data_IF_244040818429
#
_entry.id   IF_244040818429
#
_cell.length_a   1.000
_cell.length_b   1.000
_cell.length_c   1.000
_cell.angle_alpha   90.00
_cell.angle_beta   90.00
_cell.angle_gamma   90.00
#
_symmetry.space_group_name_H-M   'P 1'
#
loop_
_entity.id
_entity.type
_entity.pdbx_description
1 polymer ?
#
# COMPACT_ATOMS: atom_id res chain seq x y z
N UNK A 1 11.92 22.55 -7.48
CA UNK A 1 11.92 21.83 -8.43
C UNK A 1 10.32 21.20 -8.20
N UNK A 2 8.95 22.38 -8.53
CA UNK A 2 7.38 22.00 -7.53
C UNK A 2 6.90 20.73 -8.33
N UNK A 3 6.39 20.05 -7.09
CA UNK A 3 5.79 19.27 -7.27
C UNK A 3 4.56 19.13 -8.53
N UNK A 4 4.42 20.47 -8.79
CA UNK A 4 3.06 21.16 -9.82
C UNK A 4 3.27 20.89 -10.75
N UNK A 5 4.85 20.53 -11.29
CA UNK A 5 5.28 20.35 -12.69
C UNK A 5 5.39 18.59 -12.96
N UNK A 6 5.22 17.91 -11.54
CA UNK A 6 5.24 16.20 -11.74
C UNK A 6 3.79 15.83 -11.96
N UNK A 7 2.58 16.42 -11.17
CA UNK A 7 1.52 16.48 -11.26
C UNK A 7 0.80 16.78 -12.48
N UNK A 8 1.22 18.14 -13.19
CA UNK A 8 0.78 17.98 -14.49
C UNK A 8 1.03 16.95 -15.49
N UNK A 9 2.49 16.91 -15.69
CA UNK A 9 2.91 16.13 -16.45
C UNK A 9 2.42 14.50 -15.87
N UNK A 10 2.18 14.37 -15.27
CA UNK A 10 1.36 12.75 -14.94
C UNK A 10 -0.15 13.17 -15.91
N UNK A 11 -0.92 13.90 -15.59
CA UNK A 11 -1.71 14.46 -15.90
C UNK A 11 -2.19 14.63 -17.53
N UNK A 12 -0.99 15.20 -18.14
CA UNK A 12 -1.13 15.43 -19.50
C UNK A 12 -0.63 14.00 -20.29
N UNK A 13 -0.14 13.14 -19.53
CA UNK A 13 0.91 12.29 -20.76
C UNK A 13 -0.10 10.99 -20.01
N UNK A 14 -1.08 10.88 -19.14
CA UNK A 14 -1.95 9.44 -19.03
C UNK A 14 -2.61 9.05 -20.00
N UNK A 15 -3.36 10.35 -20.57
CA UNK A 15 -4.88 9.60 -22.08
C UNK A 15 -3.42 9.61 -23.06
N UNK A 16 -2.61 9.98 -23.34
CA UNK A 16 -1.59 9.90 -24.92
C UNK A 16 -0.55 8.20 -24.51
N UNK A 17 -0.52 8.18 -23.30
CA UNK A 17 0.48 6.78 -22.87
C UNK A 17 -0.46 5.59 -23.02
N UNK A 18 -1.83 6.01 -22.20
CA UNK A 18 -2.79 5.09 -22.51
C UNK A 18 -2.76 4.56 -23.89
N UNK A 19 -2.92 5.82 -24.68
CA UNK A 19 -3.57 5.33 -25.91
C UNK A 19 -2.08 4.71 -26.87
N UNK A 20 -1.11 5.00 -26.56
CA UNK A 20 0.57 4.54 -26.86
C UNK A 20 0.46 2.86 -26.90
N UNK A 21 -0.71 2.76 -25.50
CA UNK A 21 -0.09 1.18 -25.02
C UNK A 21 -1.19 0.63 -25.89
N UNK A 22 -2.46 1.08 -26.02
CA UNK A 22 -3.42 0.32 -26.62
C UNK A 22 -2.68 -0.08 -27.88
N UNK A 23 -2.43 0.87 -28.63
CA UNK A 23 -1.27 0.69 -30.15
C UNK A 23 -0.91 -0.05 -30.25
N UNK A 24 0.36 -0.63 -29.08
CA UNK A 24 1.25 -1.61 -29.15
C UNK A 24 0.48 -3.19 -28.58
N UNK A 25 -0.58 -2.76 -27.93
CA UNK A 25 -1.38 -4.09 -27.37
C UNK A 25 -2.06 -4.67 -28.91
N UNK A 26 -2.67 -4.08 -29.94
CA UNK A 26 -3.60 -4.20 -30.71
C UNK A 26 -2.00 -4.87 -32.15
N UNK A 27 -1.15 -3.81 -32.00
CA UNK A 27 -0.09 -4.19 -33.07
C UNK A 27 0.53 -4.86 -33.16
N UNK A 28 1.38 -5.44 -32.06
CA UNK A 28 2.63 -6.19 -31.30
C UNK A 28 2.08 -7.71 -30.80
N UNK A 29 0.98 -7.32 -30.87
CA UNK A 29 0.29 -8.60 -29.85
C UNK A 29 -0.81 -9.77 -30.54
N UNK A 30 -0.43 -10.98 -30.80
CA UNK A 30 -1.52 -11.50 -30.70
C UNK A 30 -2.92 -11.54 -29.83
N UNK A 31 -4.04 -12.03 -30.16
CA UNK A 31 -4.91 -12.07 -29.20
C UNK A 31 -4.77 -13.19 -27.69
N UNK A 32 -4.29 -13.96 -28.13
CA UNK A 32 -3.43 -14.80 -26.97
C UNK A 32 -3.03 -14.41 -26.27
N UNK A 33 -2.06 -13.41 -26.84
CA UNK A 33 -1.07 -12.94 -25.74
C UNK A 33 -1.95 -11.61 -24.79
N UNK A 34 -3.19 -10.72 -25.86
CA UNK A 34 -3.61 -9.59 -24.60
C UNK A 34 -4.50 -10.53 -23.62
N UNK A 35 -4.89 -12.06 -23.94
CA UNK A 35 -5.86 -12.65 -22.94
C UNK A 35 -5.00 -13.38 -21.89
N UNK A 36 -3.94 -13.58 -22.06
CA UNK A 36 -2.87 -14.18 -20.99
C UNK A 36 -2.59 -12.69 -20.05
N UNK A 37 -2.16 -11.27 -20.75
CA UNK A 37 -1.77 -10.46 -19.81
C UNK A 37 -3.48 -9.71 -18.92
N UNK A 38 -4.14 -10.03 -19.49
CA UNK A 38 -5.74 -9.58 -18.89
C UNK A 38 -5.69 -11.00 -18.06
N UNK A 39 -5.41 -12.04 -18.15
CA UNK A 39 -6.09 -12.71 -16.85
C UNK A 39 -4.57 -13.18 -16.46
N UNK A 40 -3.47 -12.54 -16.42
CA UNK A 40 -2.15 -11.81 -15.24
C UNK A 40 -2.72 -10.63 -13.97
N UNK A 41 -3.41 -10.01 -15.02
CA UNK A 41 -3.67 -8.85 -14.44
C UNK A 41 -4.90 -8.62 -13.28
N UNK A 42 -5.71 -9.72 -14.01
CA UNK A 42 -7.07 -10.19 -13.14
C UNK A 42 -6.08 -11.39 -11.92
N UNK A 43 -5.05 -12.38 -12.23
CA UNK A 43 -4.64 -12.49 -10.93
C UNK A 43 -4.18 -11.55 -9.66
N UNK A 44 -3.54 -10.61 -10.59
CA UNK A 44 -2.66 -9.70 -9.29
C UNK A 44 -4.01 -9.17 -8.89
N UNK A 45 -5.17 -8.34 -9.19
CA UNK A 45 -6.40 -8.04 -8.70
C UNK A 45 -6.40 -8.53 -7.90
N UNK A 46 -7.23 -10.14 -7.99
CA UNK A 46 -7.60 -11.00 -7.38
C UNK A 46 -6.92 -11.44 -6.02
N UNK A 47 -5.74 -11.45 -5.78
CA UNK A 47 -4.72 -11.80 -5.04
C UNK A 47 -4.33 -10.37 -4.10
N UNK A 48 -4.34 -9.24 -4.89
CA UNK A 48 -4.26 -8.18 -3.80
C UNK A 48 -5.99 -7.71 -3.18
N UNK A 49 -7.06 -8.18 -4.00
CA UNK A 49 -7.91 -7.94 -3.52
C UNK A 49 -8.48 -8.78 -1.99
N UNK A 50 -8.09 -9.98 -2.08
CA UNK A 50 -7.93 -10.93 -1.02
C UNK A 50 -7.11 -10.51 -0.03
N UNK A 51 -5.81 -10.27 -0.24
CA UNK A 51 -4.48 -9.68 0.84
C UNK A 51 -5.20 -8.62 1.36
N UNK A 52 -6.09 -7.82 0.62
CA UNK A 52 -6.63 -6.40 1.41
C UNK A 52 -7.71 -6.64 2.34
N UNK A 53 -8.42 -7.87 1.94
CA UNK A 53 -9.63 -8.06 3.07
C UNK A 53 -8.78 -8.89 4.26
N UNK A 54 -7.91 -9.92 3.83
CA UNK A 54 -7.18 -10.64 4.94
C UNK A 54 -6.70 -9.57 6.06
N UNK A 55 -5.69 -8.56 5.48
CA UNK A 55 -5.50 -7.49 6.32
C UNK A 55 -6.55 -6.67 6.92
N UNK A 56 -6.96 -6.45 6.30
CA UNK A 56 -8.36 -5.64 6.99
C UNK A 56 -9.03 -6.41 8.33
N UNK A 57 -9.41 -7.78 8.13
CA UNK A 57 -10.15 -8.57 9.23
C UNK A 57 -9.02 -8.67 10.09
N UNK A 58 -7.69 -8.82 9.48
CA UNK A 58 -6.85 -9.38 10.83
C UNK A 58 -6.56 -7.84 11.66
N UNK A 59 -6.59 -7.02 11.03
CA UNK A 59 -6.30 -5.22 11.51
C UNK A 59 -6.99 -5.00 12.64
N UNK A 60 -8.67 -5.32 12.36
CA UNK A 60 -9.93 -5.37 12.91
C UNK A 60 -9.67 -5.99 14.12
N UNK A 61 -9.17 -7.41 14.33
CA UNK A 61 -9.13 -8.09 15.01
C UNK A 61 -7.78 -7.97 15.94
N UNK A 62 -6.47 -7.52 15.71
CA UNK A 62 -5.67 -7.12 16.83
C UNK A 62 -6.34 -5.64 17.48
N UNK A 63 -7.22 -4.81 16.31
CA UNK A 63 -7.41 -3.31 17.11
C UNK A 63 -8.59 -3.90 18.10
N UNK A 64 -9.28 -4.83 18.18
CA UNK A 64 -10.47 -5.60 18.88
C UNK A 64 -9.68 -6.27 20.25
N UNK A 65 -8.48 -7.07 20.02
CA UNK A 65 -7.33 -7.51 20.99
C UNK A 65 -6.63 -6.72 21.97
N UNK A 66 -6.56 -5.57 21.44
CA UNK A 66 -5.39 -4.40 22.04
C UNK A 66 -6.45 -3.63 23.02
N UNK A 67 -7.72 -3.19 22.68
CA UNK A 67 -9.05 -2.65 23.09
C UNK A 67 -9.21 -3.91 24.14
N UNK A 68 -9.29 -4.79 24.26
CA UNK A 68 -9.96 -5.76 25.08
C UNK A 68 -8.97 -5.70 26.48
N UNK A 69 -7.84 -6.16 26.18
CA UNK A 69 -6.43 -6.39 26.89
C UNK A 69 -6.03 -5.07 27.79
N UNK A 70 -6.28 -3.62 27.21
CA UNK A 70 -5.91 -2.39 27.70
C UNK A 70 -7.43 -2.34 28.74
N UNK A 71 -8.61 -2.90 28.59
CA UNK A 71 -9.81 -2.82 28.91
C UNK A 71 -9.35 -3.70 30.29
N UNK A 72 -9.33 -4.87 30.29
CA UNK A 72 -9.07 -6.00 31.27
C UNK A 72 -7.78 -5.16 32.24
N UNK A 73 -6.89 -5.02 31.54
CA UNK A 73 -5.88 -4.06 32.63
C UNK A 73 -6.21 -3.30 33.62
N UNK A 74 -7.01 -1.98 33.20
CA UNK A 74 -7.40 -1.12 33.86
C UNK A 74 -8.00 -1.28 34.62
N UNK A 75 -8.91 -2.56 34.73
CA UNK A 75 -10.02 -3.31 35.45
C UNK A 75 -9.53 -3.56 36.61
N UNK A 76 -8.49 -4.27 36.29
CA UNK A 76 -7.78 -5.15 37.31
C UNK A 76 -6.91 -3.75 38.15
N UNK A 77 -6.19 -2.57 37.55
CA UNK A 77 -5.54 -1.60 38.22
C UNK A 77 -6.42 -1.11 39.41
N UNK A 78 -7.78 -0.64 38.50
CA UNK A 78 -9.21 -0.03 39.51
C UNK A 78 -9.83 -0.60 40.88
N UNK A 79 -9.37 -1.93 40.50
CA UNK A 79 -10.25 -3.01 41.25
C UNK A 79 -9.23 -3.35 42.60
N UNK A 80 -7.77 -3.86 42.34
CA UNK A 80 -6.92 -3.82 42.79
C UNK A 80 -6.35 -2.68 44.20
N UNK A 81 -6.01 -3.25 45.13
CA UNK A 81 -5.23 -2.43 46.14
C UNK A 81 -4.08 -2.29 45.36
N UNK A 82 -3.38 -0.75 45.29
CA UNK A 82 -1.99 -0.84 44.88
C UNK A 82 -1.26 -0.46 45.81
N UNK A 83 -0.51 -0.61 45.76
CA UNK A 83 0.69 -0.27 47.03
C UNK A 83 1.14 1.57 46.62
N UNK A 84 0.96 2.41 47.69
CA UNK A 84 0.82 3.14 47.35
C UNK A 84 2.26 4.04 48.21
N UNK A 85 3.17 3.11 49.28
CA UNK A 85 4.34 3.73 49.03
C UNK A 85 5.23 2.18 49.21
N UNK A 86 6.90 2.38 48.81
CA UNK A 86 7.87 1.55 49.28
C UNK A 86 8.57 1.92 50.32
N UNK A 87 8.75 1.70 51.49
CA UNK A 87 10.02 1.34 52.64
C UNK A 87 11.10 0.38 52.16
N UNK A 88 12.39 1.49 52.60
CA UNK A 88 13.50 1.10 51.97
C UNK A 88 14.02 0.15 53.80
N UNK A 89 15.08 -0.28 53.84
CA UNK A 89 15.64 -1.19 54.90
C UNK A 89 16.10 0.58 55.74
N UNK A 90 16.57 1.54 55.25
CA UNK A 90 16.93 2.76 56.11
C UNK A 90 15.85 3.23 56.53
N UNK A 91 14.57 2.87 56.36
CA UNK A 91 13.56 3.85 56.99
C UNK A 91 12.82 4.75 56.05
N UNK A 92 13.66 4.85 55.12
CA UNK A 92 13.52 5.99 53.84
C UNK A 92 11.98 5.47 53.13
N UNK A 93 11.01 6.19 52.96
CA UNK A 93 9.52 6.26 52.74
C UNK A 93 9.54 6.56 50.94
N UNK A 94 9.10 6.00 49.87
CA UNK A 94 9.03 6.72 48.62
C UNK A 94 7.74 6.27 48.19
N UNK A 95 7.07 7.42 47.48
CA UNK A 95 5.42 7.37 47.03
C UNK A 95 5.63 6.33 45.88
N UNK A 96 4.75 5.48 45.45
CA UNK A 96 4.69 4.64 44.35
C UNK A 96 3.64 5.64 43.64
N UNK A 97 4.00 6.13 41.79
CA UNK A 97 2.79 6.61 41.17
C UNK A 97 2.00 5.77 40.68
N UNK A 98 0.47 6.98 40.78
CA UNK A 98 -0.46 6.42 40.49
C UNK A 98 -0.54 6.12 38.61
N UNK A 99 -0.52 5.06 38.44
CA UNK A 99 -0.34 4.75 36.81
C UNK A 99 -2.15 4.47 36.11
N UNK A 100 -2.67 4.49 37.33
CA UNK A 100 -4.51 4.44 36.85
C UNK A 100 -4.60 5.19 35.14
N UNK A 101 -4.90 6.63 35.54
CA UNK A 101 -4.91 7.08 34.96
C UNK A 101 -4.50 7.74 33.09
N UNK A 102 -3.14 6.82 33.08
CA UNK A 102 -2.12 6.41 31.70
C UNK A 102 -3.11 4.98 31.20
N UNK A 103 -3.51 4.27 32.18
CA UNK A 103 -3.89 2.74 31.60
C UNK A 103 -5.88 3.28 31.20
N UNK A 104 -6.08 4.31 31.48
CA UNK A 104 -7.49 4.52 31.01
C UNK A 104 -7.95 4.84 29.72
N UNK A 105 -9.27 3.72 29.41
CA UNK A 105 -9.85 3.83 28.27
C UNK A 105 -9.86 4.76 27.53
N UNK A 106 -9.84 5.65 26.21
CA UNK A 106 -10.40 7.28 25.89
C UNK A 106 -10.63 6.82 24.46
N UNK A 107 -11.59 6.94 24.41
CA UNK A 107 -12.40 6.77 22.90
C UNK A 107 -11.27 7.79 21.48
N UNK A 108 -10.45 8.79 21.66
CA UNK A 108 -9.32 9.11 20.75
C UNK A 108 -8.67 8.05 20.44
N UNK A 109 -8.14 7.57 21.36
CA UNK A 109 -6.89 6.43 21.41
C UNK A 109 -8.03 5.36 20.47
N UNK A 110 -9.12 4.58 21.13
CA UNK A 110 -9.57 3.43 20.23
C UNK A 110 -9.74 3.58 18.97
N UNK A 111 -10.30 5.39 18.65
CA UNK A 111 -10.31 5.61 17.02
C UNK A 111 -8.84 5.95 16.49
N UNK A 112 -7.99 6.24 16.89
CA UNK A 112 -6.80 5.56 16.44
C UNK A 112 -6.58 4.33 15.86
N UNK A 113 -6.75 3.54 17.37
CA UNK A 113 -6.23 1.96 17.22
C UNK A 113 -7.06 1.35 15.96
N UNK A 114 -8.05 1.57 15.44
CA UNK A 114 -8.80 1.23 14.53
C UNK A 114 -8.16 1.44 13.11
N UNK A 115 -8.30 2.83 13.28
CA UNK A 115 -8.05 3.57 12.00
C UNK A 115 -6.40 3.02 11.35
N UNK A 116 -5.23 2.92 12.06
CA UNK A 116 -3.97 2.55 12.35
C UNK A 116 -4.05 1.23 12.23
N UNK A 117 -4.86 0.53 12.86
CA UNK A 117 -4.45 -0.84 12.21
C UNK A 117 -5.69 -1.43 11.44
N UNK A 118 -6.70 -0.63 11.20
CA UNK A 118 -7.49 -1.21 9.91
C UNK A 118 -6.65 -0.99 8.34
N UNK A 119 -6.40 0.41 8.67
CA UNK A 119 -5.38 0.98 7.30
C UNK A 119 -4.37 0.55 7.48
N UNK A 120 -3.33 0.24 8.05
CA UNK A 120 -2.13 -0.46 8.20
C UNK A 120 -2.58 -2.23 7.70
N UNK A 121 -4.02 -2.67 7.80
CA UNK A 121 -4.34 -4.04 7.73
C UNK A 121 -4.59 -4.01 6.26
N UNK A 122 -5.20 -3.05 4.96
CA UNK A 122 -5.42 -3.06 3.91
C UNK A 122 -3.60 -2.56 3.50
N UNK A 123 -3.09 -1.63 3.96
CA UNK A 123 -1.54 -1.51 3.44
C UNK A 123 -0.84 -2.89 3.16
N UNK A 124 -0.29 -3.58 4.31
CA UNK A 124 0.08 -5.08 4.86
C UNK A 124 -0.74 -6.13 3.54
N UNK A 125 -1.65 -6.05 3.76
CA UNK A 125 -2.39 -7.19 3.33
C UNK A 125 -2.43 -7.39 1.67
N UNK A 126 -2.51 -5.96 1.28
CA UNK A 126 -2.49 -5.66 -0.31
C UNK A 126 -1.52 -5.73 -1.16
N UNK A 127 -0.98 -4.95 0.02
CA UNK A 127 0.81 -5.46 -0.75
C UNK A 127 1.66 -6.99 -1.02
N UNK A 128 1.27 -7.77 0.10
CA UNK A 128 1.44 -9.35 0.15
C UNK A 128 0.44 -9.87 -0.32
N UNK A 129 -0.60 -9.32 -1.26
CA UNK A 129 -1.85 -9.73 -2.22
C UNK A 129 -0.75 -9.45 -3.69
N UNK A 130 -0.29 -8.37 -3.34
CA UNK A 130 0.66 -7.91 -5.09
C UNK A 130 2.00 -8.81 -5.53
N UNK A 131 2.77 -9.13 -4.11
CA UNK A 131 3.75 -9.14 -4.57
C UNK A 131 3.18 -11.05 -4.52
N UNK A 132 2.28 -11.85 -4.01
CA UNK A 132 1.73 -13.39 -4.36
C UNK A 132 1.25 -13.10 -5.75
N UNK A 133 0.21 -11.93 -5.90
CA UNK A 133 -0.11 -12.26 -7.39
C UNK A 133 0.58 -11.88 -8.43
N UNK A 134 1.60 -11.31 -8.13
CA UNK A 134 2.99 -10.62 -9.17
C UNK A 134 3.70 -11.96 -9.81
N UNK A 135 3.47 -13.01 -8.46
CA UNK A 135 4.78 -14.01 -8.58
C UNK A 135 3.60 -14.87 -9.62
N UNK A 136 2.83 -15.08 -9.04
CA UNK A 136 1.53 -15.92 -9.83
C UNK A 136 1.18 -15.67 -11.50
N UNK A 137 0.76 -14.15 -11.88
CA UNK A 137 1.20 -13.79 -13.39
C UNK A 137 2.28 -14.00 -13.70
N UNK A 138 3.08 -13.52 -13.32
CA UNK A 138 4.57 -13.93 -13.84
C UNK A 138 4.79 -15.65 -14.37
N UNK A 139 4.99 -16.32 -13.51
CA UNK A 139 4.36 -17.61 -13.58
C UNK A 139 3.17 -17.89 -15.24
N UNK A 140 2.35 -17.61 -14.83
CA UNK A 140 1.62 -17.39 -16.32
C UNK A 140 1.87 -17.44 -17.39
N UNK A 141 2.57 -15.84 -17.43
CA UNK A 141 3.06 -15.38 -18.89
C UNK A 141 4.23 -16.26 -19.18
N UNK A 142 4.90 -16.50 -18.23
CA UNK A 142 6.44 -17.54 -18.33
C UNK A 142 6.18 -19.21 -18.77
N UNK A 143 4.96 -19.34 -18.92
CA UNK A 143 4.69 -20.66 -19.22
C UNK A 143 4.63 -21.02 -20.95
N UNK A 144 4.11 -19.94 -21.61
CA UNK A 144 4.63 -19.93 -23.03
C UNK A 144 5.97 -19.01 -23.44
N UNK A 145 6.55 -19.32 -24.06
CA UNK A 145 8.29 -18.70 -24.19
C UNK A 145 7.64 -17.98 -25.47
N UNK A 146 7.02 -18.40 -26.34
CA UNK A 146 7.27 -17.51 -27.62
C UNK A 146 6.18 -16.35 -27.27
N UNK A 147 5.29 -16.58 -26.53
CA UNK A 147 4.41 -15.66 -25.84
C UNK A 147 4.71 -14.51 -24.74
N UNK A 148 5.72 -14.90 -24.18
CA UNK A 148 6.83 -14.06 -23.15
C UNK A 148 7.39 -13.28 -24.16
N UNK A 149 8.52 -13.71 -25.12
CA UNK A 149 9.25 -12.94 -25.80
C UNK A 149 8.21 -11.72 -26.66
N UNK A 150 7.21 -12.11 -27.83
CA UNK A 150 6.58 -11.22 -27.97
C UNK A 150 6.06 -10.33 -27.08
N UNK A 151 5.76 -9.94 -25.76
CA UNK A 151 5.11 -9.26 -24.78
C UNK A 151 6.19 -8.55 -24.32
N UNK A 152 7.37 -8.75 -24.19
CA UNK A 152 8.91 -7.98 -23.68
C UNK A 152 9.13 -7.70 -24.81
N UNK A 153 8.95 -7.83 -26.57
CA UNK A 153 8.93 -6.76 -27.20
C UNK A 153 8.34 -5.80 -26.99
N UNK A 154 7.22 -6.10 -27.45
CA UNK A 154 6.02 -4.84 -27.34
C UNK A 154 6.00 -4.03 -26.22
N UNK A 155 6.46 -4.74 -24.96
CA UNK A 155 6.71 -3.95 -23.86
C UNK A 155 7.88 -2.87 -23.93
N UNK A 156 8.88 -3.21 -24.44
CA UNK A 156 10.17 -2.45 -24.65
C UNK A 156 10.00 -1.60 -25.70
N UNK A 157 9.14 -1.43 -26.98
CA UNK A 157 8.55 -0.75 -27.99
C UNK A 157 8.14 0.16 -27.36
N UNK A 158 6.94 -0.11 -26.70
CA UNK A 158 6.40 0.49 -25.41
C UNK A 158 6.83 2.20 -25.02
N UNK A 159 8.05 0.98 -23.66
CA UNK A 159 8.81 1.84 -22.85
C UNK A 159 9.32 3.37 -24.19
N UNK A 160 10.02 2.64 -24.76
CA UNK A 160 10.67 3.45 -25.94
C UNK A 160 10.18 4.83 -26.51
N UNK A 161 8.85 4.36 -26.97
CA UNK A 161 7.85 5.41 -27.54
C UNK A 161 7.49 5.99 -26.15
N UNK A 162 6.94 5.54 -25.23
CA UNK A 162 6.68 6.55 -24.20
C UNK A 162 7.77 7.43 -23.37
N UNK A 163 8.92 7.25 -23.29
CA UNK A 163 9.87 8.01 -23.43
C UNK A 163 10.51 8.93 -24.37
N UNK A 164 10.15 9.16 -25.68
CA UNK A 164 10.06 10.08 -26.84
C UNK A 164 8.71 10.47 -26.56
N UNK A 165 7.82 10.00 -26.31
CA UNK A 165 6.56 11.27 -25.85
C UNK A 165 7.05 12.10 -24.65
N UNK A 166 7.39 11.39 -23.74
CA UNK A 166 7.79 12.01 -22.63
C UNK A 166 9.34 13.85 -22.81
N UNK A 167 9.93 12.96 -23.58
CA UNK A 167 10.64 13.96 -24.32
C UNK A 167 10.30 14.67 -25.20
N UNK A 168 9.64 14.89 -25.98
CA UNK A 168 8.84 15.91 -26.82
C UNK A 168 8.53 16.99 -25.68
N UNK A 169 7.49 16.60 -24.90
CA UNK A 169 6.71 17.41 -24.27
C UNK A 169 7.73 18.16 -23.54
N UNK A 170 8.81 17.96 -22.42
CA UNK A 170 9.74 18.26 -22.16
C UNK A 170 10.53 19.48 -23.39
N UNK A 171 10.43 19.31 -24.14
CA UNK A 171 11.29 20.28 -25.33
C UNK A 171 9.94 21.19 -25.60
N UNK A 172 8.64 20.73 -25.94
CA UNK A 172 7.77 22.10 -26.02
C UNK A 172 7.53 22.93 -25.22
N UNK A 173 7.86 22.04 -23.49
CA UNK A 173 7.26 23.03 -22.28
C UNK A 173 8.67 24.21 -22.00
N UNK A 174 9.87 23.50 -23.06
CA UNK A 174 10.89 24.60 -22.66
C UNK A 174 11.25 25.11 -24.08
N UNK A 175 10.70 25.70 -25.44
CA UNK A 175 9.94 26.32 -26.21
C UNK A 175 9.26 27.82 -25.97
N UNK A 176 8.18 26.98 -25.16
CA UNK A 176 7.29 28.11 -24.25
C UNK A 176 7.88 29.28 -23.36
N UNK A 177 8.84 28.70 -22.42
CA UNK A 177 9.87 29.48 -21.82
C UNK A 177 10.62 30.14 -22.74
N UNK A 178 11.00 30.49 -23.91
CA UNK A 178 11.84 30.89 -24.17
C UNK A 178 11.04 31.84 -25.78
N UNK A 179 9.87 32.05 -25.36
CA UNK A 179 8.44 32.27 -26.49
C UNK A 179 8.37 33.71 -25.64
N UNK A 180 8.94 34.39 -24.71
CA UNK A 180 8.37 35.49 -23.72
C UNK A 180 10.09 36.55 -23.70
#
# INVERSE_FOLDING_TARGET
MSSDSIAMFRKSLGPDLAKLADQHMQHDLRQSDRDALQTAASTVSTHTTIGSVVGVALGIFLAYRLRSNRTAMFRTFKAAEQPTSVKFAGGREEPIPDLTPLLKPSTLGDFATYTFLGAGGVFFGGETGLLTGSLRARQQINADRESRERIQSAFRKFQADALRAEADLLDRGRESSYAL
#
